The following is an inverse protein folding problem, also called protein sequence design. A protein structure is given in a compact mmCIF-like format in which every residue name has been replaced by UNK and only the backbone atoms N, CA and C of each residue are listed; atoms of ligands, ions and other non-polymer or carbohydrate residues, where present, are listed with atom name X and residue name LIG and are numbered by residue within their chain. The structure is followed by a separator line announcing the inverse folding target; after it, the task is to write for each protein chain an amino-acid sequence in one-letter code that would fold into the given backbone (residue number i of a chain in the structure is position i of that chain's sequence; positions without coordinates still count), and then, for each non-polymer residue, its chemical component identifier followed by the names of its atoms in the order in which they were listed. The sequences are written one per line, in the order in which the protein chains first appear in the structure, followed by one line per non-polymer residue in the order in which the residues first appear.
data_IF_206701640773
#
_entry.id   IF_206701640773
#
_cell.length_a   1.000
_cell.length_b   1.000
_cell.length_c   1.000
_cell.angle_alpha   90.00
_cell.angle_beta   90.00
_cell.angle_gamma   90.00
#
_symmetry.space_group_name_H-M   'P 1'
#
loop_
_entity.id
_entity.type
_entity.pdbx_description
1 polymer ?
#
# COMPACT_ATOMS: atom_id res chain seq x y z
N UNK A 1 -23.14 -15.69 -17.82
CA UNK A 1 -22.96 -15.26 -18.70
C UNK A 1 -22.17 -14.08 -18.47
N UNK A 2 -22.13 -12.86 -18.02
CA UNK A 2 -21.60 -11.60 -18.07
C UNK A 2 -19.73 -12.12 -17.52
N UNK A 3 -19.89 -12.73 -16.31
CA UNK A 3 -18.79 -12.77 -15.75
C UNK A 3 -17.22 -13.82 -16.94
N UNK A 4 -17.96 -14.70 -17.41
CA UNK A 4 -17.36 -15.31 -18.72
C UNK A 4 -16.90 -14.51 -19.70
N UNK A 5 -18.06 -13.57 -19.86
CA UNK A 5 -17.43 -12.73 -21.17
C UNK A 5 -16.46 -11.90 -20.67
N UNK A 6 -16.44 -11.08 -20.05
CA UNK A 6 -15.44 -9.97 -19.13
C UNK A 6 -14.17 -10.96 -18.64
N UNK A 7 -13.85 -11.68 -18.25
CA UNK A 7 -13.24 -12.68 -18.00
C UNK A 7 -12.12 -12.92 -19.47
N UNK A 8 -13.22 -13.32 -20.59
CA UNK A 8 -12.64 -13.88 -22.08
C UNK A 8 -12.05 -12.50 -22.60
N UNK A 9 -13.11 -11.35 -22.19
CA UNK A 9 -12.26 -10.18 -22.94
C UNK A 9 -11.22 -9.19 -22.49
N UNK A 10 -11.07 -9.33 -20.97
CA UNK A 10 -9.32 -9.44 -19.96
C UNK A 10 -8.43 -10.34 -20.41
N UNK A 11 -8.53 -11.90 -21.09
CA UNK A 11 -7.76 -12.66 -21.48
C UNK A 11 -7.01 -11.96 -22.90
N UNK A 12 -8.18 -11.91 -23.68
CA UNK A 12 -7.93 -11.43 -25.05
C UNK A 12 -7.50 -9.89 -24.86
N UNK A 13 -7.68 -8.74 -23.99
CA UNK A 13 -7.41 -7.26 -24.18
C UNK A 13 -5.87 -7.90 -23.59
N UNK A 14 -5.67 -8.00 -23.01
CA UNK A 14 -4.42 -7.72 -21.66
C UNK A 14 -3.38 -8.98 -22.30
N UNK A 15 -3.79 -10.06 -22.51
CA UNK A 15 -2.66 -11.35 -22.44
C UNK A 15 -2.83 -12.44 -23.55
N UNK A 16 -2.79 -11.55 -24.49
CA UNK A 16 -3.42 -12.06 -25.68
C UNK A 16 -4.34 -13.46 -25.90
N UNK A 17 -4.83 -13.76 -25.24
CA UNK A 17 -6.04 -15.18 -25.17
C UNK A 17 -4.70 -16.11 -24.38
N UNK A 18 -3.73 -16.07 -23.68
CA UNK A 18 -2.79 -17.21 -23.21
C UNK A 18 -2.85 -16.98 -21.54
N UNK A 19 -3.61 -16.83 -21.18
CA UNK A 19 -3.92 -17.03 -19.22
C UNK A 19 -4.23 -18.47 -19.49
N UNK A 20 -3.56 -19.11 -18.27
CA UNK A 20 -3.71 -20.71 -18.15
C UNK A 20 -5.08 -20.83 -17.77
N UNK A 21 -5.49 -21.99 -17.07
CA UNK A 21 -6.50 -22.89 -17.35
C UNK A 21 -7.41 -22.50 -15.68
N UNK A 22 -5.78 -22.45 -15.14
CA UNK A 22 -6.18 -22.43 -14.03
C UNK A 22 -6.68 -20.85 -13.28
N UNK A 23 -5.72 -20.05 -13.72
CA UNK A 23 -6.17 -18.66 -14.20
C UNK A 23 -7.69 -18.45 -13.89
N UNK A 24 -7.97 -18.90 -15.38
CA UNK A 24 -9.35 -18.51 -15.80
C UNK A 24 -10.32 -19.14 -15.18
N UNK A 25 -10.19 -20.41 -14.25
CA UNK A 25 -10.66 -20.74 -13.41
C UNK A 25 -10.93 -19.95 -12.57
N UNK A 26 -10.05 -19.66 -11.92
CA UNK A 26 -9.88 -18.89 -10.48
C UNK A 26 -10.78 -17.34 -10.80
N UNK A 27 -10.50 -16.66 -11.92
CA UNK A 27 -10.86 -15.39 -12.35
C UNK A 27 -12.56 -15.45 -12.53
N UNK A 28 -12.71 -16.79 -12.76
CA UNK A 28 -14.32 -16.89 -13.26
C UNK A 28 -14.92 -16.84 -12.24
N UNK A 29 -15.14 -17.17 -10.59
CA UNK A 29 -15.61 -17.11 -9.88
C UNK A 29 -15.94 -15.89 -9.39
N UNK A 30 -15.16 -14.83 -9.65
CA UNK A 30 -15.56 -13.30 -9.41
C UNK A 30 -16.75 -12.62 -9.74
N UNK A 31 -17.56 -12.04 -8.52
CA UNK A 31 -18.66 -11.27 -8.64
C UNK A 31 -18.44 -9.94 -9.51
N UNK A 32 -18.48 -10.37 -11.15
CA UNK A 32 -18.39 -9.10 -11.74
C UNK A 32 -19.51 -8.29 -12.35
N UNK A 33 -20.36 -9.24 -11.20
CA UNK A 33 -22.13 -7.60 -11.48
C UNK A 33 -21.74 -6.48 -10.71
N UNK A 34 -20.62 -6.78 -9.82
CA UNK A 34 -20.28 -5.13 -8.95
C UNK A 34 -19.37 -4.85 -10.59
N UNK A 35 -19.65 -3.33 -10.94
CA UNK A 35 -18.74 -2.68 -11.41
C UNK A 35 -17.71 -1.73 -10.88
N UNK A 36 -17.76 -2.06 -9.78
CA UNK A 36 -15.98 -1.64 -8.64
C UNK A 36 -14.90 -2.54 -8.92
N UNK A 37 -15.45 -3.69 -8.70
CA UNK A 37 -14.43 -4.91 -9.01
C UNK A 37 -14.23 -4.91 -10.44
N UNK A 38 -15.04 -4.63 -11.52
CA UNK A 38 -14.61 -4.86 -12.82
C UNK A 38 -13.84 -3.57 -13.00
N UNK A 39 -13.51 -2.44 -12.91
CA UNK A 39 -13.40 -1.52 -13.03
C UNK A 39 -11.44 -1.35 -12.41
N UNK A 40 -11.63 -1.96 -11.23
CA UNK A 40 -10.48 -2.17 -10.58
C UNK A 40 -9.26 -3.28 -11.30
N UNK A 41 -9.63 -4.00 -11.71
CA UNK A 41 -9.52 -5.31 -12.26
C UNK A 41 -9.03 -4.90 -13.66
N UNK A 42 -9.83 -3.95 -14.17
CA UNK A 42 -9.61 -3.50 -15.77
C UNK A 42 -7.88 -2.53 -15.36
N UNK A 43 -7.89 -1.87 -14.61
CA UNK A 43 -7.09 -0.94 -14.53
C UNK A 43 -5.93 -1.89 -13.68
N UNK A 44 -6.15 -2.83 -13.02
CA UNK A 44 -4.75 -3.83 -12.52
C UNK A 44 -4.28 -4.60 -13.77
N UNK A 45 -5.22 -5.01 -14.37
CA UNK A 45 -4.71 -5.93 -15.67
C UNK A 45 -4.19 -4.82 -16.69
N UNK A 46 -4.29 -3.80 -16.95
CA UNK A 46 -3.80 -2.51 -17.85
C UNK A 46 -2.70 -2.35 -17.27
N UNK A 47 -1.93 -2.04 -16.14
CA UNK A 47 -0.95 -1.66 -15.58
C UNK A 47 0.06 -3.33 -15.72
N UNK A 48 -0.33 -4.39 -15.72
CA UNK A 48 0.31 -5.68 -15.80
C UNK A 48 0.90 -5.62 -17.90
N UNK A 49 -0.02 -5.29 -18.50
CA UNK A 49 0.26 -5.33 -19.78
C UNK A 49 0.99 -4.47 -19.75
N UNK A 50 0.70 -3.10 -19.68
CA UNK A 50 1.97 -2.10 -20.15
C UNK A 50 3.26 -2.14 -19.42
N UNK A 51 3.22 -3.25 -18.38
CA UNK A 51 4.61 -3.38 -18.00
C UNK A 51 5.21 -4.75 -18.97
N UNK A 52 4.61 -5.16 -20.09
CA UNK A 52 5.65 -5.67 -20.82
C UNK A 52 5.58 -7.60 -20.68
N UNK A 53 5.12 -8.07 -19.57
CA UNK A 53 5.03 -8.76 -18.27
C UNK A 53 3.80 -9.85 -19.37
N UNK A 54 3.80 -11.13 -19.99
CA UNK A 54 3.52 -12.36 -20.32
C UNK A 54 2.91 -12.46 -19.63
N UNK A 55 1.31 -13.46 -20.15
CA UNK A 55 0.28 -14.31 -19.58
C UNK A 55 0.76 -15.36 -18.94
N UNK A 56 1.93 -16.16 -18.86
CA UNK A 56 2.64 -17.43 -18.55
C UNK A 56 3.16 -16.73 -17.12
N UNK A 57 3.60 -15.34 -16.72
CA UNK A 57 3.91 -14.74 -15.66
C UNK A 57 3.15 -14.77 -14.67
N UNK A 58 1.64 -14.31 -14.81
CA UNK A 58 0.69 -14.34 -14.20
C UNK A 58 0.29 -15.48 -13.42
N UNK A 59 0.46 -15.71 -12.00
CA UNK A 59 0.44 -16.74 -10.98
C UNK A 59 -0.67 -16.92 -10.55
N UNK A 60 -1.09 -18.38 -10.52
CA UNK A 60 -2.47 -18.83 -10.32
C UNK A 60 -3.36 -17.96 -9.15
N UNK A 61 -1.83 -18.22 -7.72
CA UNK A 61 -2.33 -17.86 -6.59
C UNK A 61 -3.00 -15.79 -6.22
N UNK A 62 -2.07 -15.26 -7.23
CA UNK A 62 -3.50 -13.95 -7.20
C UNK A 62 -4.68 -14.34 -7.75
N UNK A 63 -4.51 -14.73 -9.24
CA UNK A 63 -6.09 -15.10 -9.31
C UNK A 63 -7.21 -16.20 -7.96
N UNK A 64 -6.32 -16.52 -7.83
CA UNK A 64 -7.30 -17.06 -6.86
C UNK A 64 -7.44 -16.17 -5.32
N UNK A 65 -6.07 -15.10 -5.08
CA UNK A 65 -6.42 -14.44 -3.75
C UNK A 65 -7.77 -13.52 -4.31
N UNK A 66 -7.49 -13.13 -5.54
CA UNK A 66 -8.74 -11.95 -6.12
C UNK A 66 -9.93 -12.63 -6.15
N UNK A 67 -10.05 -13.85 -5.89
CA UNK A 67 -11.41 -14.52 -6.48
C UNK A 67 -11.63 -14.89 -4.99
N UNK A 68 -11.04 -15.12 -3.71
CA UNK A 68 -11.59 -15.02 -2.31
C UNK A 68 -11.58 -13.58 -1.65
N UNK A 69 -10.90 -12.61 -2.08
CA UNK A 69 -10.45 -11.39 -1.45
C UNK A 69 -10.82 -10.21 -1.49
N UNK A 70 -11.32 -10.28 -2.90
CA UNK A 70 -11.10 -8.37 -3.70
C UNK A 70 -12.69 -7.95 -3.12
N UNK A 71 -13.82 -8.28 -2.89
CA UNK A 71 -14.86 -8.26 -2.46
C UNK A 71 -14.54 -6.80 -1.25
N UNK A 72 -13.91 -7.68 -0.44
CA UNK A 72 -13.47 -7.05 0.84
C UNK A 72 -12.87 -6.02 0.73
N UNK A 73 -11.96 -5.63 -0.48
CA UNK A 73 -10.92 -4.44 -0.08
C UNK A 73 -11.68 -3.23 -1.58
N UNK A 74 -12.64 -3.94 -1.81
CA UNK A 74 -13.60 -2.82 -2.83
C UNK A 74 -14.32 -1.82 -1.87
N UNK A 75 -13.98 -0.01 -2.05
CA UNK A 75 -14.39 0.98 -1.56
C UNK A 75 -15.42 0.53 -1.05
N UNK A 76 -16.46 0.49 -1.88
CA UNK A 76 -18.15 0.19 -1.33
C UNK A 76 -18.08 -0.74 -0.56
N UNK A 77 -17.06 -1.59 -0.08
CA UNK A 77 -16.77 -2.06 0.88
C UNK A 77 -17.29 -1.79 2.63
N UNK A 78 -16.11 -0.23 2.32
CA UNK A 78 -16.31 0.36 3.82
C UNK A 78 -17.05 1.69 3.54
N UNK A 79 -17.47 2.57 4.45
CA UNK A 79 -17.93 3.08 5.33
C UNK A 79 -16.31 4.69 5.06
N UNK A 80 -15.37 3.39 5.27
CA UNK A 80 -13.87 4.71 5.34
C UNK A 80 -12.83 3.11 5.18
N UNK A 81 -11.78 4.22 4.14
CA UNK A 81 -11.19 2.57 3.62
C UNK A 81 -10.37 2.35 5.11
N UNK A 82 -9.89 0.68 5.23
CA UNK A 82 -9.33 0.58 6.28
C UNK A 82 -7.91 0.81 6.78
N UNK A 83 -7.70 1.17 7.23
CA UNK A 83 -5.99 1.61 7.86
C UNK A 83 -5.26 0.21 7.69
N UNK A 84 -4.11 0.27 6.39
CA UNK A 84 -3.15 -1.12 6.32
C UNK A 84 -1.95 -0.22 7.32
N UNK A 85 -1.99 -0.89 8.64
CA UNK A 85 -0.90 0.03 9.23
C UNK A 85 -0.05 -1.64 10.31
N UNK A 86 1.08 -1.50 9.76
CA UNK A 86 1.80 -2.92 10.82
C UNK A 86 3.29 -2.25 11.17
N UNK A 87 4.19 -2.45 12.47
CA UNK A 87 4.69 -2.25 13.18
C UNK A 87 6.05 -2.36 11.81
N UNK A 88 6.82 -1.69 11.83
CA UNK A 88 8.07 -2.05 10.85
C UNK A 88 7.89 -2.22 9.81
N UNK A 89 6.65 -1.49 9.15
CA UNK A 89 6.33 -1.03 7.42
C UNK A 89 6.93 -0.23 7.22
N UNK A 90 7.23 0.62 7.34
CA UNK A 90 7.68 1.76 6.88
C UNK A 90 9.24 1.86 7.45
N UNK A 91 9.97 0.81 8.17
CA UNK A 91 11.28 1.52 8.72
C UNK A 91 12.41 1.37 7.77
N UNK A 92 12.35 1.03 6.17
CA UNK A 92 13.06 1.08 5.12
C UNK A 92 12.98 2.78 4.31
N UNK A 93 11.70 2.76 4.69
CA UNK A 93 11.15 4.66 4.40
C UNK A 93 11.91 5.48 5.14
N UNK A 94 12.01 5.01 6.58
CA UNK A 94 12.66 5.96 7.83
C UNK A 94 14.18 5.77 7.04
N UNK A 95 14.80 4.64 6.95
CA UNK A 95 16.37 4.92 6.33
C UNK A 95 16.13 5.76 5.20
N UNK A 96 15.32 5.62 3.99
CA UNK A 96 15.72 6.69 3.33
C UNK A 96 15.39 8.33 3.50
N UNK A 97 14.68 8.65 4.79
CA UNK A 97 14.96 10.27 5.08
C UNK A 97 16.24 10.08 5.94
N UNK A 98 16.93 9.37 6.51
CA UNK A 98 18.60 9.35 7.31
C UNK A 98 19.43 9.48 5.93
N UNK A 99 19.33 8.84 5.21
CA UNK A 99 20.35 8.37 4.21
C UNK A 99 20.47 8.90 2.60
N UNK A 100 19.13 8.73 2.15
CA UNK A 100 19.27 9.13 0.62
C UNK A 100 19.12 10.86 1.26
N UNK A 101 18.26 11.22 2.03
CA UNK A 101 18.01 12.35 2.22
C UNK A 101 18.78 13.52 2.64
N UNK A 102 19.33 12.73 3.91
CA UNK A 102 20.46 13.39 5.10
C UNK A 102 19.48 13.68 5.88
N UNK A 103 18.74 13.72 6.13
CA UNK A 103 18.03 14.63 7.28
C UNK A 103 18.54 14.38 8.38
N UNK A 104 18.55 15.34 9.16
CA UNK A 104 19.73 15.34 10.74
C UNK A 104 18.64 14.45 11.68
N UNK A 105 18.66 13.14 11.95
CA UNK A 105 17.81 12.92 13.49
C UNK A 105 18.06 13.47 14.31
N UNK A 106 19.32 14.24 14.79
CA UNK A 106 19.76 14.89 16.00
C UNK A 106 19.16 16.55 15.95
N UNK A 107 18.47 16.71 14.56
CA UNK A 107 17.69 18.16 14.77
C UNK A 107 16.49 18.10 14.90
N UNK A 108 15.60 18.89 15.44
CA UNK A 108 14.58 19.14 15.28
C UNK A 108 13.41 19.76 13.87
N UNK A 109 12.86 18.74 13.02
CA UNK A 109 12.18 18.71 11.96
C UNK A 109 10.60 18.95 12.04
N UNK A 110 10.03 19.65 11.39
CA UNK A 110 8.34 19.45 11.83
C UNK A 110 8.15 18.51 10.31
N UNK A 111 7.23 17.37 10.50
CA UNK A 111 6.85 16.57 10.01
C UNK A 111 5.33 16.33 9.75
N UNK A 112 5.04 16.40 8.53
CA UNK A 112 3.41 15.74 8.59
C UNK A 112 2.97 14.15 8.11
N UNK A 113 2.68 13.54 8.84
CA UNK A 113 2.24 12.27 8.21
C UNK A 113 1.03 11.86 7.53
N UNK A 114 0.87 11.93 6.38
CA UNK A 114 -0.76 11.92 5.97
C UNK A 114 -0.80 10.42 5.73
N UNK A 115 -2.06 9.89 6.56
CA UNK A 115 -2.35 8.64 6.64
C UNK A 115 -2.10 7.84 7.20
N UNK A 116 -1.92 8.09 8.45
CA UNK A 116 -1.42 7.28 9.28
C UNK A 116 -2.40 6.14 10.01
N UNK A 117 -3.52 6.10 9.55
CA UNK A 117 -4.46 4.98 9.89
C UNK A 117 -4.85 4.95 11.27
N UNK A 118 -5.37 3.99 11.74
CA UNK A 118 -5.35 3.54 13.17
C UNK A 118 -5.45 1.69 13.29
N UNK A 119 -4.58 1.45 14.20
CA UNK A 119 -3.48 2.11 15.22
C UNK A 119 -2.23 2.84 14.40
N UNK A 120 -1.78 3.68 14.73
CA UNK A 120 -1.01 4.43 13.95
C UNK A 120 0.60 4.01 13.99
N UNK A 121 0.72 2.69 13.84
CA UNK A 121 1.45 2.28 14.37
C UNK A 121 2.97 2.47 13.29
N UNK A 122 2.72 3.05 12.16
CA UNK A 122 3.95 3.58 11.43
C UNK A 122 4.02 4.67 11.45
N UNK A 123 3.42 5.23 12.28
CA UNK A 123 3.66 7.15 13.04
C UNK A 123 4.74 6.69 13.55
N UNK A 124 4.21 5.70 15.14
CA UNK A 124 4.92 6.13 16.21
C UNK A 124 6.21 5.12 15.77
N UNK A 125 6.28 4.34 15.06
CA UNK A 125 7.83 3.88 14.53
C UNK A 125 8.38 4.96 14.14
N UNK A 126 8.17 5.96 13.46
CA UNK A 126 8.59 7.37 13.11
C UNK A 126 9.36 8.20 13.94
N UNK A 127 8.41 8.19 14.61
CA UNK A 127 8.26 8.77 16.46
C UNK A 127 9.07 8.55 17.36
N UNK A 128 9.55 7.12 17.63
CA UNK A 128 10.73 6.21 18.05
C UNK A 128 11.69 6.22 17.40
N UNK A 129 11.95 6.45 15.88
CA UNK A 129 13.04 6.65 15.50
C UNK A 129 13.99 7.77 14.84
N UNK A 130 13.23 8.78 15.69
CA UNK A 130 13.58 10.27 15.44
C UNK A 130 13.31 11.31 16.41
N UNK A 131 13.35 10.84 17.47
CA UNK A 131 12.63 11.16 18.71
C UNK A 131 12.93 12.55 19.16
N UNK A 132 13.57 13.90 17.82
CA UNK A 132 13.48 15.25 18.36
C UNK A 132 12.33 15.89 17.12
N UNK A 133 12.10 14.80 15.94
CA UNK A 133 11.35 15.55 15.43
C UNK A 133 9.84 15.72 16.14
N UNK A 134 8.97 17.04 15.20
CA UNK A 134 7.97 17.24 15.85
C UNK A 134 7.07 16.58 14.80
N UNK A 135 6.13 15.53 15.17
CA UNK A 135 5.56 15.10 14.10
C UNK A 135 4.05 15.79 14.47
N UNK A 136 3.27 16.09 12.95
CA UNK A 136 1.86 15.94 13.38
C UNK A 136 1.17 14.72 12.19
N UNK A 137 0.53 14.14 12.57
CA UNK A 137 -0.24 12.46 11.76
C UNK A 137 -1.99 13.06 11.27
N UNK A 138 -2.23 12.93 10.50
CA UNK A 138 -3.47 13.26 9.90
C UNK A 138 -3.85 12.39 9.13
N UNK A 139 -5.40 11.71 9.52
CA UNK A 139 -6.17 10.83 9.08
C UNK A 139 -8.04 10.85 9.40
N UNK A 140 -8.39 10.90 8.00
CA UNK A 140 -9.85 11.18 8.69
C UNK A 140 -10.55 9.91 8.89
N UNK A 141 -10.28 8.91 8.74
CA UNK A 141 -10.24 7.55 9.48
C UNK A 141 -10.24 7.04 11.12
N UNK A 142 -9.66 8.07 11.31
CA UNK A 142 -9.38 8.03 13.08
C UNK A 142 -11.07 7.64 13.61
N UNK A 143 -10.67 6.87 14.55
CA UNK A 143 -12.40 6.15 15.28
C UNK A 143 -12.36 7.64 16.29
N UNK A 144 -13.28 8.06 16.95
CA UNK A 144 -13.64 8.67 18.13
C UNK A 144 -13.81 7.77 18.98
N UNK A 145 -14.51 6.16 18.78
CA UNK A 145 -14.73 5.36 19.98
C UNK A 145 -13.98 4.16 19.57
N UNK A 146 -13.32 3.08 20.42
CA UNK A 146 -13.27 1.72 19.32
C UNK A 146 -13.62 0.77 20.92
N UNK A 147 -14.79 0.06 20.68
CA UNK A 147 -15.52 -0.95 21.65
C UNK A 147 -14.69 -2.12 21.45
N UNK A 148 -14.02 -2.95 21.78
CA UNK A 148 -13.45 -4.40 22.09
C UNK A 148 -14.73 -4.96 22.82
N UNK A 149 -14.82 -6.45 22.22
CA UNK A 149 -15.06 -7.46 22.74
C UNK A 149 -14.63 -8.65 23.70
N UNK A 150 -14.92 -9.13 24.23
CA UNK A 150 -14.53 -10.37 25.54
C UNK A 150 -13.72 -11.19 24.02
N UNK A 151 -13.44 -11.44 22.82
CA UNK A 151 -12.64 -12.29 22.30
C UNK A 151 -11.47 -11.07 21.71
N UNK A 152 -10.84 -9.60 21.80
CA UNK A 152 -9.88 -8.75 21.61
C UNK A 152 -10.14 -8.32 20.03
N UNK A 153 -11.63 -8.71 19.47
CA UNK A 153 -11.70 -7.98 18.36
C UNK A 153 -12.39 -6.74 18.93
N UNK A 154 -12.47 -5.85 17.54
CA UNK A 154 -12.75 -4.12 18.07
C UNK A 154 -13.32 -3.90 16.87
N UNK A 155 -14.44 -2.87 17.22
CA UNK A 155 -14.92 -1.64 16.19
C UNK A 155 -14.76 -0.69 16.88
N UNK A 156 -14.49 0.54 15.50
CA UNK A 156 -14.25 1.31 15.34
C UNK A 156 -15.64 2.43 15.04
N UNK A 157 -15.55 3.47 15.91
CA UNK A 157 -16.93 4.30 15.48
C UNK A 157 -16.36 6.21 15.46
N UNK A 158 -17.47 6.15 14.59
CA UNK A 158 -16.68 7.91 14.19
C UNK A 158 -17.79 8.90 15.22
N UNK A 159 -17.73 9.56 15.57
CA UNK A 159 -18.14 11.46 16.38
C UNK A 159 -19.23 11.00 15.74
N UNK A 160 -20.32 10.80 15.09
CA UNK A 160 -21.50 10.47 14.67
C UNK A 160 -21.74 9.25 15.24
N UNK A 161 -20.82 7.98 16.21
CA UNK A 161 -21.68 7.05 16.66
C UNK A 161 -21.57 5.94 15.47
N UNK A 162 -21.38 6.16 13.97
CA UNK A 162 -21.45 5.19 13.25
C UNK A 162 -20.70 4.20 13.23
N UNK A 163 -20.97 2.99 12.98
CA UNK A 163 -19.00 1.94 12.90
C UNK A 163 -18.87 2.46 11.62
N UNK A 164 -17.55 2.57 11.73
CA UNK A 164 -16.74 2.37 10.65
C UNK A 164 -16.30 1.37 10.05
N UNK A 165 -15.72 0.58 10.73
CA UNK A 165 -15.04 -0.90 10.61
C UNK A 165 -14.64 -1.68 11.76
N UNK A 166 -14.26 -2.99 11.66
CA UNK A 166 -14.00 -4.25 12.76
C UNK A 166 -12.53 -4.72 11.87
N UNK A 167 -11.78 -4.61 13.61
CA UNK A 167 -10.37 -5.41 13.55
C UNK A 167 -11.06 -6.35 14.27
N UNK A 168 -10.37 -8.05 12.98
CA UNK A 168 -10.30 -8.61 14.29
C UNK A 168 -8.94 -9.20 14.93
N UNK A 169 -9.53 -9.64 16.32
CA UNK A 169 -8.01 -10.13 17.40
C UNK A 169 -6.65 -9.72 16.55
N UNK A 170 -5.58 -8.80 16.82
CA UNK A 170 -4.21 -9.08 16.30
C UNK A 170 -3.59 -10.49 16.71
N UNK A 171 -3.75 -11.49 17.91
CA UNK A 171 -3.48 -12.66 17.82
C UNK A 171 -4.23 -13.49 16.98
N UNK A 172 -5.09 -13.87 16.38
CA UNK A 172 -5.51 -14.68 15.67
C UNK A 172 -4.82 -14.37 13.77
N UNK A 173 -4.58 -15.39 13.70
CA UNK A 173 -3.75 -15.53 12.30
C UNK A 173 -5.00 -15.05 10.84
N UNK A 174 -5.66 -15.32 11.03
CA UNK A 174 -6.29 -14.60 9.43
C UNK A 174 -7.27 -13.22 10.24
N UNK A 175 -6.26 -12.04 8.98
CA UNK A 175 -6.86 -10.60 9.39
C UNK A 175 -7.86 -9.82 8.81
N UNK A 176 -9.04 -10.90 8.14
CA UNK A 176 -9.89 -10.50 7.40
C UNK A 176 -11.12 -11.15 8.09
N UNK A 177 -12.63 -10.70 8.30
CA UNK A 177 -13.81 -11.51 8.16
C UNK A 177 -13.80 -11.74 7.29
N UNK A 178 -14.49 -13.41 6.81
CA UNK A 178 -15.58 -13.19 5.51
C UNK A 178 -16.40 -12.25 5.36
N UNK A 179 -17.76 -12.33 4.74
CA UNK A 179 -18.72 -11.82 4.24
C UNK A 179 -19.54 -11.73 5.74
N UNK A 180 -19.93 -13.42 5.82
CA UNK A 180 -20.67 -13.95 6.84
C UNK A 180 -20.17 -13.29 8.53
N UNK A 181 -19.29 -13.66 8.71
CA UNK A 181 -18.80 -13.25 9.81
C UNK A 181 -18.65 -11.79 9.67
N UNK A 182 -18.37 -11.04 8.87
CA UNK A 182 -18.63 -9.39 9.17
C UNK A 182 -19.98 -9.12 9.62
N UNK A 183 -20.86 -9.36 8.75
CA UNK A 183 -22.14 -9.71 8.68
C UNK A 183 -22.59 -9.33 10.33
N UNK A 184 -22.43 -10.97 11.27
CA UNK A 184 -22.08 -11.13 12.64
C UNK A 184 -22.12 -10.19 13.09
N UNK A 185 -20.39 -9.85 13.36
CA UNK A 185 -20.11 -9.32 13.92
C UNK A 185 -20.19 -7.53 14.26
N UNK A 186 -20.80 -7.23 12.78
CA UNK A 186 -21.10 -5.64 12.81
C UNK A 186 -22.82 -5.78 13.69
N UNK A 187 -23.76 -6.97 13.58
CA UNK A 187 -24.97 -7.13 14.33
C UNK A 187 -24.40 -6.86 16.26
N UNK A 188 -23.65 -8.17 16.48
CA UNK A 188 -22.89 -7.95 17.64
C UNK A 188 -22.42 -6.81 18.30
N UNK A 189 -21.54 -5.70 17.14
CA UNK A 189 -20.89 -4.72 17.70
C UNK A 189 -22.05 -3.31 18.18
N UNK A 190 -23.19 -3.32 17.32
CA UNK A 190 -24.02 -2.69 17.22
C UNK A 190 -25.12 -2.70 18.43
N UNK A 191 -25.18 -4.34 18.77
CA UNK A 191 -25.96 -4.25 19.91
C UNK A 191 -25.10 -4.21 21.48
N UNK A 192 -23.55 -4.39 21.60
CA UNK A 192 -22.58 -4.00 22.22
C UNK A 192 -22.88 -2.20 22.73
N UNK A 193 -22.53 -1.57 21.30
CA UNK A 193 -22.97 -0.45 21.19
C UNK A 193 -24.01 0.56 22.14
N UNK A 194 -24.84 0.05 22.00
CA UNK A 194 -26.60 -0.01 22.07
C UNK A 194 -26.64 0.16 23.90
N UNK A 195 -25.85 -1.22 24.05
CA UNK A 195 -25.44 -1.15 25.80
C UNK A 195 -24.85 0.36 26.55
N UNK A 196 -23.69 0.46 25.76
CA UNK A 196 -22.35 1.97 26.14
C UNK A 196 -23.31 2.89 25.85
N UNK A 197 -23.78 3.28 25.00
CA UNK A 197 -23.45 4.58 24.14
C UNK A 197 -24.33 5.81 24.95
N UNK A 198 -25.25 5.49 25.78
CA UNK A 198 -25.57 6.04 26.96
C UNK A 198 -24.62 6.69 28.36
N UNK A 199 -23.96 5.58 28.62
CA UNK A 199 -23.01 5.60 29.24
C UNK A 199 -21.68 6.55 28.86
N UNK A 200 -21.35 6.80 27.75
CA UNK A 200 -20.18 7.90 27.50
C UNK A 200 -20.10 9.02 27.74
N UNK A 201 -19.65 9.39 29.28
CA UNK A 201 -18.89 10.58 29.38
C UNK A 201 -17.61 11.19 28.25
N UNK A 202 -17.89 12.18 27.43
CA UNK A 202 -16.80 12.67 26.56
C UNK A 202 -15.70 13.22 27.11
N UNK A 203 -16.10 13.40 28.24
CA UNK A 203 -15.06 14.73 29.07
C UNK A 203 -14.18 13.76 29.73
N UNK A 204 -14.02 12.32 29.99
CA UNK A 204 -13.17 11.72 30.47
C UNK A 204 -12.23 10.55 29.61
N UNK A 205 -11.15 11.02 29.49
CA UNK A 205 -10.24 9.93 29.19
C UNK A 205 -9.88 8.83 29.05
N UNK A 206 -10.52 7.81 29.52
CA UNK A 206 -10.96 6.84 30.41
C UNK A 206 -11.61 5.45 29.27
N UNK A 207 -11.37 4.31 29.29
CA UNK A 207 -11.75 3.06 29.18
C UNK A 207 -12.88 2.90 30.32
N UNK A 208 -13.69 2.67 29.73
CA UNK A 208 -15.12 2.38 30.48
C UNK A 208 -15.50 0.69 30.22
N UNK A 209 -14.54 -0.32 31.35
CA UNK A 209 -15.09 -1.62 31.12
C UNK A 209 -16.49 -1.67 31.84
N UNK A 210 -17.24 -2.91 30.70
CA UNK A 210 -18.73 -3.04 30.69
C UNK A 210 -18.68 -4.67 30.96
N UNK A 211 -19.50 -5.44 31.39
CA UNK A 211 -20.08 -6.68 31.73
C UNK A 211 -19.30 -7.59 30.36
N UNK A 212 -19.65 -6.79 28.83
CA UNK A 212 -19.91 -7.20 28.19
C UNK A 212 -18.73 -6.89 26.92
N UNK A 213 -17.24 -5.69 27.48
CA UNK A 213 -16.04 -5.65 26.69
C UNK A 213 -15.09 -4.57 27.03
N UNK A 214 -14.55 -3.90 26.57
CA UNK A 214 -14.09 -2.35 26.86
C UNK A 214 -14.01 -1.60 25.72
N UNK A 215 -14.63 -0.16 25.98
CA UNK A 215 -14.84 1.07 25.28
C UNK A 215 -13.51 2.10 25.65
N UNK A 216 -13.09 2.65 24.54
CA UNK A 216 -12.33 3.47 24.67
C UNK A 216 -12.66 5.25 23.92
N UNK A 217 -12.69 5.80 24.88
CA UNK A 217 -13.33 7.13 24.18
C UNK A 217 -11.68 8.28 23.43
N UNK A 218 -11.81 8.39 22.34
CA UNK A 218 -10.44 9.45 21.74
C UNK A 218 -9.89 8.48 21.96
N UNK A 219 -9.52 7.23 21.39
CA UNK A 219 -8.10 6.52 21.59
C UNK A 219 -6.70 6.88 20.66
N UNK A 220 -6.78 7.99 19.80
CA UNK A 220 -6.10 8.44 19.31
C UNK A 220 -4.80 9.29 20.45
N UNK A 221 -5.74 10.07 21.49
CA UNK A 221 -4.38 11.07 22.40
C UNK A 221 -3.94 9.85 23.75
N UNK A 222 -3.76 8.43 22.98
CA UNK A 222 -3.27 7.56 23.93
C UNK A 222 -1.95 7.26 23.33
N UNK A 223 -1.87 7.76 21.92
CA UNK A 223 -0.84 8.00 21.49
C UNK A 223 0.06 9.08 21.54
N UNK A 224 -0.56 10.32 21.50
CA UNK A 224 0.36 11.74 21.58
C UNK A 224 1.30 12.01 22.60
N UNK A 225 2.23 12.74 22.49
CA UNK A 225 3.06 13.48 23.10
C UNK A 225 3.55 14.69 22.93
N UNK A 226 4.40 15.14 23.66
CA UNK A 226 5.21 16.69 23.54
C UNK A 226 5.44 16.84 21.89
N UNK A 227 5.71 15.86 21.22
CA UNK A 227 6.65 15.71 19.57
C UNK A 227 5.32 14.85 18.95
N UNK A 228 4.38 14.60 19.11
CA UNK A 228 3.51 13.68 18.44
C UNK A 228 2.15 14.30 18.53
N UNK A 229 1.19 14.63 17.80
CA UNK A 229 -0.26 15.46 17.39
C UNK A 229 -0.82 14.71 16.65
N UNK A 230 -2.22 14.31 16.77
CA UNK A 230 -3.30 13.62 15.50
C UNK A 230 -4.09 14.94 15.24
N UNK A 231 -4.41 14.61 14.02
CA UNK A 231 -5.77 15.68 13.59
C UNK A 231 -6.72 14.77 12.32
N UNK A 232 -7.86 15.41 12.64
CA UNK A 232 -8.66 13.60 11.88
C UNK A 232 -9.00 15.17 10.78
N UNK A 233 -8.47 14.97 9.71
CA UNK A 233 -7.91 15.28 8.73
C UNK A 233 -7.98 14.82 7.35
N UNK A 234 -8.39 15.32 6.44
CA UNK A 234 -8.16 14.61 5.02
C UNK A 234 -6.75 15.63 4.61
N UNK A 235 -6.19 15.23 3.12
CA UNK A 235 -5.06 15.58 2.47
C UNK A 235 -5.57 16.93 1.93
N UNK A 236 -6.69 16.71 1.43
CA UNK A 236 -7.55 18.36 0.66
C UNK A 236 -8.48 18.96 1.67
N UNK A 237 -8.34 18.73 3.14
CA UNK A 237 -9.14 20.03 3.82
C UNK A 237 -7.67 20.50 4.58
N UNK A 238 -6.69 20.28 4.60
CA UNK A 238 -5.45 20.57 5.28
C UNK A 238 -5.11 22.23 4.76
N UNK A 239 -4.41 23.04 5.94
CA UNK A 239 -4.21 24.43 5.35
C UNK A 239 -3.09 24.90 6.47
N UNK A 240 -2.06 24.11 5.79
CA UNK A 240 -0.60 24.71 6.68
C UNK A 240 0.25 25.17 5.35
N UNK A 241 0.69 26.06 5.94
CA UNK A 241 1.63 27.15 4.34
C UNK A 241 2.90 27.47 5.93
N UNK A 242 4.26 26.32 4.81
CA UNK A 242 5.36 26.44 4.77
C UNK A 242 5.56 25.79 6.41
N UNK A 243 4.96 24.96 6.77
CA UNK A 243 5.20 24.56 8.23
C UNK A 243 5.97 23.13 8.33
N UNK A 244 6.13 22.60 7.37
CA UNK A 244 6.69 21.30 7.51
C UNK A 244 8.14 20.98 6.60
N UNK A 245 9.00 20.60 6.94
CA UNK A 245 9.95 20.10 6.14
C UNK A 245 9.83 18.98 6.00
N UNK A 246 9.48 18.10 5.89
CA UNK A 246 9.35 16.46 5.78
C UNK A 246 7.68 16.32 5.61
N UNK A 247 7.23 15.79 4.54
CA UNK A 247 5.48 15.25 3.58
C UNK A 247 6.32 14.23 3.76
N UNK A 248 5.04 13.03 4.39
CA UNK A 248 5.17 11.85 4.29
C UNK A 248 3.79 11.05 3.72
N UNK A 249 3.72 10.43 3.06
CA UNK A 249 2.23 9.83 2.42
C UNK A 249 2.32 8.51 2.17
N UNK A 250 1.90 7.08 2.67
CA UNK A 250 2.11 6.26 2.14
C UNK A 250 0.82 5.25 2.05
N UNK A 251 0.86 4.68 0.95
CA UNK A 251 -0.72 3.81 0.56
C UNK A 251 -1.54 4.67 0.73
N UNK A 252 -1.71 6.39 0.28
CA UNK A 252 -3.11 6.59 0.51
C UNK A 252 -3.90 7.45 -1.22
N UNK A 253 -2.23 8.21 -1.76
CA UNK A 253 -2.28 8.23 -3.22
C UNK A 253 -3.15 6.95 -3.96
N UNK A 254 -3.13 5.69 -3.97
CA UNK A 254 -3.71 4.56 -4.76
C UNK A 254 -4.97 5.16 -4.42
N UNK A 255 -6.14 5.58 -3.79
CA UNK A 255 -7.49 5.69 -3.74
C UNK A 255 -7.79 7.40 -4.11
N UNK A 256 -6.94 8.34 -4.95
CA UNK A 256 -7.16 9.21 -4.92
C UNK A 256 -7.44 9.42 -6.49
N UNK A 257 -8.73 10.11 -7.04
CA UNK A 257 -8.50 10.17 -8.63
C UNK A 257 -7.63 11.54 -9.15
N UNK A 258 -7.61 11.30 -10.69
CA UNK A 258 -6.97 12.65 -11.13
C UNK A 258 -7.03 14.02 -10.46
N UNK A 259 -8.32 14.36 -9.91
CA UNK A 259 -8.68 15.69 -9.60
C UNK A 259 -8.09 15.71 -8.00
N UNK A 260 -8.40 14.61 -7.47
CA UNK A 260 -8.53 14.44 -6.01
C UNK A 260 -6.79 14.51 -5.46
N UNK A 261 -6.34 14.09 -6.59
CA UNK A 261 -4.70 13.77 -6.60
C UNK A 261 -4.28 15.23 -6.89
N UNK A 262 -4.82 16.15 -7.36
CA UNK A 262 -4.08 17.47 -7.93
C UNK A 262 -4.31 18.52 -7.55
N UNK A 263 -5.47 17.96 -6.17
CA UNK A 263 -5.72 18.95 -5.31
C UNK A 263 -4.42 18.68 -3.73
N UNK A 264 -4.92 17.68 -3.47
CA UNK A 264 -3.92 17.14 -3.05
C UNK A 264 -2.41 17.56 -2.90
N UNK A 265 -1.97 17.38 -4.02
CA UNK A 265 -0.72 18.09 -4.33
C UNK A 265 -0.35 19.05 -4.22
N UNK A 266 -1.37 20.47 -4.51
CA UNK A 266 -1.67 21.67 -4.43
C UNK A 266 -1.07 22.35 -2.84
N UNK A 267 -2.06 21.32 -1.73
CA UNK A 267 -2.23 21.05 -0.46
C UNK A 267 -0.45 21.37 -0.07
N UNK A 268 0.19 20.57 -0.39
CA UNK A 268 1.51 19.77 -0.23
C UNK A 268 2.27 20.42 -0.66
N UNK A 269 2.41 20.96 -1.13
CA UNK A 269 3.28 22.36 -2.09
C UNK A 269 3.46 23.25 -0.87
N UNK A 270 2.07 23.55 -0.96
CA UNK A 270 1.47 24.98 0.42
C UNK A 270 2.12 24.55 1.74
N UNK A 271 1.75 23.32 2.11
CA UNK A 271 2.12 23.24 3.46
C UNK A 271 3.59 23.02 3.66
N UNK A 272 4.43 22.73 2.60
CA UNK A 272 6.14 22.29 2.82
C UNK A 272 6.85 23.61 2.32
N UNK A 273 7.96 23.48 3.35
CA UNK A 273 9.10 24.80 3.29
C UNK A 273 9.78 24.43 2.16
N UNK A 274 9.83 26.11 1.33
CA UNK A 274 11.64 25.64 0.53
C UNK A 274 12.58 24.64 1.19
N UNK A 275 13.02 24.28 -0.14
CA UNK A 275 13.89 23.02 -0.06
C UNK A 275 13.79 21.54 0.97
N UNK A 276 12.41 21.75 1.43
CA UNK A 276 11.72 20.81 2.12
C UNK A 276 10.94 19.34 1.08
N UNK A 277 10.88 18.47 1.67
CA UNK A 277 10.58 17.10 0.89
C UNK A 277 9.33 16.70 1.06
N UNK A 278 8.73 16.16 0.22
CA UNK A 278 7.41 15.31 0.05
C UNK A 278 7.91 14.13 -0.87
N UNK A 279 7.69 12.64 0.34
CA UNK A 279 7.62 11.12 0.10
C UNK A 279 6.34 10.88 -0.13
N UNK A 280 5.97 9.77 -0.89
CA UNK A 280 5.08 9.17 -1.33
C UNK A 280 5.26 7.60 -1.68
N UNK A 281 4.05 7.20 -1.76
CA UNK A 281 4.13 5.54 -2.92
C UNK A 281 3.33 4.46 -1.92
N UNK A 282 4.40 3.54 -2.01
CA UNK A 282 3.67 2.18 -1.33
C UNK A 282 4.43 1.37 -0.86
N UNK A 283 4.48 0.69 0.33
CA UNK A 283 4.77 -0.50 1.02
C UNK A 283 3.99 -1.41 1.07
N UNK A 284 4.18 -2.72 1.21
CA UNK A 284 3.64 -3.63 1.33
C UNK A 284 3.83 -4.18 3.34
N UNK A 285 2.23 -4.29 3.58
CA UNK A 285 2.23 -4.69 5.43
C UNK A 285 3.73 -5.28 6.06
N UNK A 286 4.24 -6.27 5.18
CA UNK A 286 5.48 -6.67 5.78
C UNK A 286 6.71 -5.73 5.98
N UNK A 287 6.95 -4.60 4.77
CA UNK A 287 7.34 -3.73 5.02
C UNK A 287 8.33 -3.86 3.70
N UNK A 288 7.53 -4.98 2.65
CA UNK A 288 8.17 -5.50 1.47
C UNK A 288 8.01 -4.03 0.26
N UNK A 289 8.50 -4.72 -1.32
CA UNK A 289 7.52 -3.93 -1.78
C UNK A 289 7.70 -2.57 -2.15
N UNK A 290 8.86 -1.65 -1.60
CA UNK A 290 8.90 -0.37 -1.69
C UNK A 290 8.81 0.27 -3.23
N UNK A 291 7.78 1.37 -3.02
CA UNK A 291 7.46 2.23 -4.25
C UNK A 291 7.21 3.48 -3.64
N UNK A 292 8.12 4.73 -4.13
CA UNK A 292 7.64 5.72 -4.23
C UNK A 292 8.52 6.81 -4.70
N UNK A 293 8.18 8.17 -4.86
CA UNK A 293 8.65 9.12 -5.83
C UNK A 293 8.96 10.21 -4.36
N UNK A 294 9.89 11.22 -4.78
CA UNK A 294 10.36 11.79 -3.93
C UNK A 294 10.20 13.03 -4.58
N UNK A 295 9.66 14.65 -3.51
CA UNK A 295 9.56 15.85 -4.57
C UNK A 295 10.61 16.56 -3.59
N UNK A 296 11.30 17.37 -4.17
CA UNK A 296 11.37 18.66 -3.87
C UNK A 296 11.12 20.10 -3.95
N UNK A 297 10.83 21.04 -2.69
CA UNK A 297 9.73 22.19 -3.02
C UNK A 297 11.08 23.39 -3.52
N UNK A 298 11.29 23.75 -4.36
CA UNK A 298 12.14 24.32 -4.92
C UNK A 298 11.31 25.81 -6.11
N UNK A 299 11.82 27.06 -5.97
CA UNK A 299 11.68 27.95 -6.43
C UNK A 299 9.68 28.28 -6.34
N UNK A 300 9.55 27.62 -4.76
CA UNK A 300 7.81 27.59 -4.55
C UNK A 300 7.20 26.47 -5.27
N UNK A 301 7.63 25.42 -6.02
CA UNK A 301 7.05 24.17 -6.70
C UNK A 301 7.38 23.04 -6.31
N UNK A 302 6.80 22.29 -6.18
CA UNK A 302 7.15 21.26 -5.94
C UNK A 302 7.86 20.11 -7.32
N UNK A 303 9.34 19.65 -7.30
CA UNK A 303 9.55 19.29 -8.13
C UNK A 303 9.93 17.84 -8.24
N UNK A 304 9.63 16.79 -9.05
CA UNK A 304 10.53 15.05 -8.74
C UNK A 304 11.76 15.19 -8.74
N UNK A 305 12.00 14.73 -7.87
CA UNK A 305 13.74 14.24 -7.79
C UNK A 305 13.79 13.03 -8.16
N UNK A 306 13.15 12.11 -7.43
CA UNK A 306 13.89 10.01 -7.66
C UNK A 306 12.59 9.85 -7.13
N UNK A 307 12.68 8.72 -8.36
CA UNK A 307 11.41 7.61 -8.73
C UNK A 307 12.15 6.32 -8.15
N UNK A 308 11.76 5.67 -6.96
CA UNK A 308 12.53 4.49 -6.58
C UNK A 308 11.64 3.50 -6.30
N UNK A 309 12.23 1.86 -6.40
CA UNK A 309 11.46 0.38 -6.64
C UNK A 309 12.38 -0.42 -6.22
N UNK A 310 11.88 -1.72 -5.25
CA UNK A 310 12.75 -2.86 -4.99
C UNK A 310 12.20 -3.65 -6.21
N UNK A 311 13.56 -4.65 -6.13
CA UNK A 311 13.53 -6.01 -7.38
C UNK A 311 12.43 -6.72 -7.15
N UNK A 312 11.71 -6.60 -6.22
CA UNK A 312 10.49 -7.96 -6.23
C UNK A 312 8.87 -7.58 -6.96
N UNK A 313 9.15 -6.24 -7.64
CA UNK A 313 8.37 -5.99 -8.25
C UNK A 313 8.75 -5.96 -10.04
N UNK A 314 9.17 -6.68 -10.50
CA UNK A 314 9.86 -7.47 -11.60
C UNK A 314 9.92 -9.01 -11.66
N UNK A 315 9.28 -9.19 -10.28
CA UNK A 315 9.75 -11.09 -9.86
C UNK A 315 7.74 -11.15 -10.65
N UNK A 316 6.88 -10.55 -10.98
CA UNK A 316 5.53 -11.01 -11.12
C UNK A 316 4.48 -11.13 -10.30
N UNK A 317 5.72 -11.92 -9.34
CA UNK A 317 4.56 -12.83 -8.05
C UNK A 317 4.35 -11.50 -6.82
N UNK A 318 4.71 -9.82 -7.14
CA UNK A 318 3.72 -9.41 -6.48
C UNK A 318 2.52 -8.84 -6.98
N UNK A 319 1.59 -9.41 -6.50
CA UNK A 319 -0.04 -8.84 -6.97
C UNK A 319 0.44 -7.19 -6.44
N UNK A 320 0.62 -6.76 -5.58
CA UNK A 320 0.33 -5.29 -5.09
C UNK A 320 1.26 -4.31 -5.86
N UNK A 321 1.98 -4.52 -6.55
CA UNK A 321 2.71 -3.49 -7.84
C UNK A 321 1.79 -2.83 -8.04
N UNK A 322 0.16 -3.49 -8.80
CA UNK A 322 -0.42 -3.06 -9.96
C UNK A 322 -1.72 -2.20 -8.78
N UNK A 323 -2.10 -2.93 -7.40
CA UNK A 323 -3.07 -1.84 -6.68
C UNK A 323 -3.22 -0.42 -6.93
N UNK A 324 -4.39 -0.70 -7.54
CA UNK A 324 -4.47 0.83 -7.82
C UNK A 324 -6.26 1.40 -8.18
N UNK A 325 -7.23 1.92 -7.47
CA UNK A 325 -8.41 2.91 -8.06
C UNK A 325 -8.75 2.78 -9.56
N UNK A 326 -7.74 3.95 -9.61
CA UNK A 326 -7.81 4.88 -10.89
C UNK A 326 -6.41 4.76 -11.70
N UNK A 327 -7.10 4.79 -12.91
CA UNK A 327 -6.03 4.95 -14.52
C UNK A 327 -5.13 6.32 -14.21
N UNK A 328 -3.85 6.33 -15.01
CA UNK A 328 -2.80 7.18 -15.10
C UNK A 328 -2.37 7.49 -13.64
N UNK A 329 -2.19 6.81 -12.89
CA UNK A 329 -1.65 7.34 -11.54
C UNK A 329 0.17 7.47 -12.05
N UNK A 330 1.04 8.35 -11.63
CA UNK A 330 1.97 8.84 -11.79
C UNK A 330 3.26 7.83 -11.78
N UNK A 331 3.22 7.48 -10.61
CA UNK A 331 3.95 6.03 -9.60
C UNK A 331 3.92 5.21 -10.64
N UNK A 332 2.64 4.49 -11.23
CA UNK A 332 1.61 2.82 -11.25
C UNK A 332 2.49 3.68 -12.76
N UNK A 333 2.55 4.55 -13.52
CA UNK A 333 2.87 4.93 -14.99
C UNK A 333 4.75 4.71 -15.17
N UNK A 334 5.16 5.20 -13.95
CA UNK A 334 6.80 5.38 -14.09
C UNK A 334 7.09 3.60 -13.68
N UNK A 335 6.87 3.53 -12.91
CA UNK A 335 6.91 1.67 -12.53
C UNK A 335 6.32 0.94 -13.92
N UNK A 336 5.99 0.82 -14.71
CA UNK A 336 5.28 0.16 -15.83
C UNK A 336 6.22 0.81 -17.24
N UNK A 337 6.34 1.89 -16.92
CA UNK A 337 7.71 2.18 -18.38
C UNK A 337 8.96 1.32 -17.32
N UNK A 338 9.69 1.38 -16.01
CA UNK A 338 11.04 1.09 -16.35
C UNK A 338 11.19 -0.87 -15.84
N UNK A 339 9.74 -1.13 -15.98
CA UNK A 339 9.38 -2.51 -15.85
C UNK A 339 9.22 -2.99 -17.20
N UNK A 340 8.67 -2.97 -18.13
CA UNK A 340 8.84 -2.68 -19.66
C UNK A 340 9.98 -3.06 -19.96
N UNK A 341 10.71 -1.74 -19.65
CA UNK A 341 12.18 -1.91 -20.32
C UNK A 341 12.77 -2.80 -19.92
N UNK A 342 12.93 -3.53 -18.90
CA UNK A 342 13.32 -4.82 -18.14
C UNK A 342 12.80 -5.76 -18.85
N UNK A 343 11.51 -6.00 -19.41
CA UNK A 343 10.99 -6.78 -19.89
C UNK A 343 11.50 -7.29 -21.03
N UNK A 344 11.91 -5.88 -21.96
CA UNK A 344 12.20 -5.83 -22.87
C UNK A 344 13.64 -6.76 -23.50
N UNK A 345 14.28 -6.55 -22.53
CA UNK A 345 15.96 -6.82 -22.49
C UNK A 345 15.52 -8.30 -21.97
N UNK A 346 15.53 -9.26 -22.99
CA UNK A 346 15.04 -10.69 -23.18
C UNK A 346 16.30 -11.48 -22.08
N UNK A 347 17.60 -11.16 -22.56
CA UNK A 347 18.50 -11.84 -21.67
C UNK A 347 18.87 -11.68 -20.13
N UNK A 348 18.53 -10.44 -19.79
CA UNK A 348 18.25 -10.20 -18.31
C UNK A 348 16.70 -10.52 -17.78
N UNK A 349 15.83 -10.33 -18.21
CA UNK A 349 14.65 -10.63 -18.07
C UNK A 349 14.71 -11.98 -17.64
N UNK A 350 14.96 -13.06 -18.81
CA UNK A 350 14.95 -14.04 -18.55
C UNK A 350 15.81 -15.03 -17.63
N UNK A 351 17.10 -14.43 -17.08
CA UNK A 351 18.41 -14.62 -16.05
C UNK A 351 17.44 -14.53 -14.94
N UNK A 352 16.53 -12.92 -14.30
CA UNK A 352 16.05 -12.95 -13.73
C UNK A 352 14.62 -14.05 -12.72
N UNK A 353 13.97 -14.46 -14.07
CA UNK A 353 13.07 -15.02 -14.03
C UNK A 353 13.11 -16.78 -13.37
N UNK A 354 14.62 -17.20 -14.56
CA UNK A 354 14.96 -18.49 -13.99
C UNK A 354 15.72 -18.47 -12.24
N UNK A 355 16.21 -17.42 -11.75
CA UNK A 355 16.57 -17.02 -10.44
C UNK A 355 15.12 -17.09 -9.76
N UNK A 356 13.82 -16.28 -10.19
CA UNK A 356 12.33 -16.78 -9.40
C UNK A 356 11.74 -17.61 -9.26
N UNK A 357 11.98 -18.56 -10.64
CA UNK A 357 11.79 -19.86 -10.64
C UNK A 357 12.75 -20.88 -9.28
N UNK A 358 14.01 -20.76 -9.36
CA UNK A 358 14.71 -21.29 -8.22
C UNK A 358 14.38 -21.42 -7.26
N UNK A 359 14.02 -19.57 -6.61
CA UNK A 359 13.55 -19.17 -5.30
C UNK A 359 12.03 -20.14 -5.13
N UNK A 360 11.49 -20.11 -5.91
CA UNK A 360 10.07 -20.85 -5.90
C UNK A 360 10.35 -22.33 -6.10
N UNK A 361 11.25 -23.22 -6.19
CA UNK A 361 11.51 -24.64 -6.18
C UNK A 361 12.32 -24.51 -4.77
N UNK A 362 13.45 -24.10 -4.10
CA UNK A 362 14.47 -24.20 -3.28
C UNK A 362 13.36 -23.67 -1.78
N UNK A 363 12.10 -22.50 -2.33
CA UNK A 363 10.98 -22.44 -0.70
C UNK A 363 10.37 -23.62 -0.93
N UNK A 364 10.24 -24.66 -1.76
CA UNK A 364 9.10 -25.47 -1.81
C UNK A 364 7.78 -24.56 -1.79
N UNK A 365 7.35 -23.45 -2.40
CA UNK A 365 6.36 -22.42 -2.72
C UNK A 365 5.62 -22.76 -4.22
N UNK A 366 6.50 -23.20 -5.46
CA UNK A 366 6.03 -23.23 -6.74
C UNK A 366 6.99 -23.64 -7.45
N UNK A 367 6.75 -23.52 -8.78
CA UNK A 367 7.61 -24.56 -9.68
C UNK A 367 6.47 -24.03 -11.21
N UNK A 368 8.12 -24.05 -11.93
CA UNK A 368 7.57 -23.62 -13.33
C UNK A 368 7.69 -25.23 -14.55
N UNK A 369 6.10 -24.90 -15.22
CA UNK A 369 5.76 -26.04 -15.91
C UNK A 369 6.37 -25.94 -17.41
N UNK A 370 6.50 -27.28 -18.08
CA UNK A 370 6.53 -27.28 -19.23
C UNK A 370 6.53 -26.04 -20.16
N UNK A 371 5.27 -25.56 -20.11
CA UNK A 371 4.43 -24.62 -20.96
C UNK A 371 4.72 -23.45 -20.22
N UNK A 372 5.70 -23.13 -19.38
CA UNK A 372 6.30 -22.18 -18.94
C UNK A 372 5.55 -21.18 -18.06
N UNK A 373 4.12 -21.39 -17.72
CA UNK A 373 3.47 -21.10 -16.51
C UNK A 373 3.50 -21.60 -14.87
N UNK A 374 4.03 -20.52 -14.25
CA UNK A 374 3.83 -20.93 -12.97
C UNK A 374 2.74 -21.46 -12.52
N UNK A 375 3.09 -22.54 -11.03
CA UNK A 375 2.44 -23.19 -10.45
C UNK A 375 2.48 -22.98 -8.81
N UNK A 376 1.95 -22.87 -8.10
CA UNK A 376 2.12 -22.74 -6.66
C UNK A 376 1.52 -24.05 -6.23
N UNK A 377 2.22 -24.35 -5.20
CA UNK A 377 2.10 -25.43 -4.23
C UNK A 377 1.50 -24.47 -2.95
N UNK A 378 0.27 -25.75 -2.69
CA UNK A 378 -0.47 -25.38 -1.41
C UNK A 378 0.46 -25.29 -0.26
N UNK A 379 0.90 -24.07 0.31
CA UNK A 379 1.80 -23.38 1.24
C UNK A 379 1.12 -22.02 1.99
N UNK A 380 0.97 -22.28 3.19
CA UNK A 380 0.56 -21.33 4.08
C UNK A 380 1.40 -20.41 4.35
N UNK A 381 2.60 -20.38 4.24
CA UNK A 381 3.55 -19.94 4.48
C UNK A 381 4.32 -19.08 3.23
N UNK A 382 3.26 -18.71 2.23
CA UNK A 382 4.15 -17.99 1.10
C UNK A 382 4.03 -16.83 1.11
N UNK A 383 3.57 -16.44 1.56
CA UNK A 383 3.90 -14.27 2.22
C UNK A 383 4.78 -14.14 3.07
N UNK A 384 5.00 -15.28 3.59
CA UNK A 384 6.72 -15.17 4.80
C UNK A 384 7.87 -15.46 4.33
N UNK A 385 7.36 -16.80 3.23
CA UNK A 385 8.42 -16.45 2.44
C UNK A 385 9.05 -15.84 1.26
N UNK A 386 7.68 -15.11 1.12
CA UNK A 386 8.05 -14.42 -0.25
C UNK A 386 8.46 -13.21 0.21
N UNK A 387 8.85 -12.52 1.69
CA UNK A 387 9.62 -11.37 2.12
C UNK A 387 11.26 -11.40 1.88
N UNK A 388 11.50 -13.01 1.26
CA UNK A 388 13.41 -13.23 1.11
C UNK A 388 13.53 -12.91 -0.73
N UNK A 389 12.70 -12.94 -1.02
CA UNK A 389 12.59 -13.35 -2.56
C UNK A 389 13.40 -11.51 -3.20
N UNK A 390 13.39 -10.26 -2.38
CA UNK A 390 14.06 -9.50 -2.63
C UNK A 390 15.23 -9.38 -2.37
N UNK A 391 15.41 -10.40 -1.14
CA UNK A 391 17.02 -10.28 -0.77
C UNK A 391 17.34 -11.23 -1.94
N UNK A 392 16.74 -12.27 -2.26
CA UNK A 392 17.79 -13.78 -3.39
C UNK A 392 17.53 -12.82 -4.98
N UNK A 393 16.83 -12.07 -5.17
CA UNK A 393 17.35 -10.95 -5.89
C UNK A 393 18.22 -10.17 -6.12
N UNK A 394 18.87 -9.50 -5.16
CA UNK A 394 20.20 -8.66 -4.80
C UNK A 394 21.02 -8.72 -6.13
N UNK A 395 21.77 -9.67 -6.47
CA UNK A 395 22.77 -9.87 -7.37
C UNK A 395 22.22 -9.31 -8.54
N UNK A 396 20.59 -9.35 -8.83
CA UNK A 396 20.53 -8.55 -10.82
C UNK A 396 20.01 -6.96 -10.33
N UNK A 397 20.37 -6.40 -9.23
CA UNK A 397 20.20 -4.39 -9.14
C UNK A 397 20.78 -3.86 -9.90
N UNK A 398 22.67 -4.66 -9.98
CA UNK A 398 23.40 -3.54 -11.14
C UNK A 398 22.98 -3.87 -11.97
N UNK A 399 22.42 -5.07 -12.97
CA UNK A 399 22.50 -5.29 -14.19
C UNK A 399 21.28 -4.93 -14.36
N UNK A 400 20.24 -4.29 -14.05
CA UNK A 400 18.64 -4.06 -14.03
C UNK A 400 19.01 -2.36 -13.90
N UNK A 401 19.87 -1.59 -13.21
CA UNK A 401 20.08 -0.56 -13.15
C UNK A 401 21.16 -0.05 -14.73
N UNK A 402 21.87 -0.96 -15.00
CA UNK A 402 22.13 -0.75 -16.70
C UNK A 402 21.77 -0.55 -17.59
N UNK A 403 20.46 -1.79 -17.42
CA UNK A 403 19.57 -2.35 -18.65
C UNK A 403 18.88 -0.74 -18.70
N UNK A 404 18.50 -0.24 -17.62
CA UNK A 404 17.61 1.25 -17.63
C UNK A 404 18.50 2.40 -18.00
N UNK A 405 19.75 2.18 -17.81
CA UNK A 405 20.79 3.25 -18.07
C UNK A 405 20.55 3.56 -19.90
N UNK A 406 21.12 2.12 -20.35
CA UNK A 406 21.33 1.85 -21.98
C UNK A 406 19.94 2.27 -22.33
N UNK A 407 18.43 2.20 -21.64
CA UNK A 407 17.12 2.81 -22.52
C UNK A 407 17.42 4.07 -22.41
N UNK A 408 17.82 4.88 -21.74
CA UNK A 408 17.98 6.22 -21.47
C UNK A 408 18.09 6.99 -20.03
N UNK A 409 17.48 6.26 -19.37
CA UNK A 409 17.03 6.34 -17.54
C UNK A 409 17.85 6.90 -16.96
N UNK A 410 17.84 7.82 -16.19
CA UNK A 410 19.31 8.09 -15.34
C UNK A 410 19.10 7.00 -14.04
N UNK A 411 19.18 5.84 -14.03
CA UNK A 411 19.38 5.21 -12.57
C UNK A 411 20.57 4.58 -12.18
N UNK A 412 20.28 4.43 -10.96
CA UNK A 412 21.16 4.21 -9.72
C UNK A 412 20.25 3.31 -8.90
N UNK A 413 21.67 2.74 -7.90
CA UNK A 413 21.38 1.85 -7.10
C UNK A 413 21.36 3.18 -5.65
N UNK A 414 20.27 3.29 -5.05
CA UNK A 414 20.08 4.58 -4.12
C UNK A 414 20.94 3.92 -2.99
N UNK A 415 20.86 4.47 -1.82
CA UNK A 415 21.31 4.23 -0.39
C UNK A 415 20.88 3.20 -0.10
N UNK A 416 19.83 3.07 0.40
CA UNK A 416 18.95 2.00 0.98
C UNK A 416 18.81 0.32 -0.12
N UNK A 417 18.89 0.69 -1.15
CA UNK A 417 19.24 -0.37 -2.42
C UNK A 417 18.31 -0.72 -3.14
N UNK A 418 17.63 0.66 -3.45
CA UNK A 418 16.35 0.86 -4.13
C UNK A 418 17.26 0.88 -5.78
N UNK A 419 15.99 0.41 -6.29
CA UNK A 419 16.54 1.25 -7.99
C UNK A 419 15.82 2.35 -8.14
N UNK A 420 16.79 3.39 -8.51
CA UNK A 420 16.24 4.60 -8.71
C UNK A 420 16.63 5.71 -9.49
N UNK A 421 15.68 6.12 -10.04
CA UNK A 421 15.21 7.01 -11.39
C UNK A 421 15.76 8.15 -10.72
N UNK A 422 16.37 9.44 -11.35
CA UNK A 422 16.24 10.41 -11.06
C UNK A 422 15.63 11.09 -12.27
N UNK A 423 15.07 12.10 -11.68
CA UNK A 423 13.90 12.83 -12.63
C UNK A 423 14.22 14.34 -12.46
N UNK A 424 14.98 14.93 -11.79
CA UNK A 424 15.51 16.24 -12.34
C UNK A 424 15.99 16.90 -13.43
N UNK A 425 15.65 16.36 -14.49
CA UNK A 425 16.06 16.51 -15.74
C UNK A 425 15.01 16.76 -17.15
N UNK A 426 13.98 15.68 -16.34
CA UNK A 426 13.02 15.88 -17.43
C UNK A 426 11.73 17.44 -17.65
N UNK A 427 12.11 18.23 -17.22
CA UNK A 427 11.03 19.57 -16.94
C UNK A 427 11.98 20.54 -18.17
N UNK A 428 12.52 20.26 -19.02
CA UNK A 428 13.09 21.03 -20.12
C UNK A 428 12.90 20.70 -21.23
N UNK A 429 12.14 20.12 -21.64
CA UNK A 429 11.69 19.97 -23.14
C UNK A 429 10.18 20.53 -23.46
#
# INVERSE_FOLDING_TARGET
MKTKTIVNNWNKKYFNGQLSREVLGCLSQLDLNNEEITTFLDTYFQYFYLSGFKAKNFPPVWAQWLAENIENYMLSAWQRVPPITAKGRLKLIDEVFHRTLKLDSEKPLQVLDIGCGYPPETTLDLANAFPLWDITAIDPGMPSYILYDNEGHAACFDQAKNLVYIQRNPEQKINQFNRREKEHYINQFQMLWDQVKDSVDETEKVSQWTDSGQLIINPITHYESSRLHFDILTAQAMNYENAFDLIRSFAVFIYFSKEAYEQAMQKIEKALKEGGYFVYGFVFENGTAPLYTIFQKQNGRLQPVEFAFSLDHISQLNCRSWWCFHENQPDKLLLTNCLKVIADDETLFSSIQSSVDQFLQQENIGYRDADDYIHLLDNPDFFDRFKHLNDYLKPFVKSVCECLIRSGLQARINEVGDIAINLENESNE
#
